data_IF_461566104966
#
_entry.id   IF_461566104966
#
_cell.length_a   1.000
_cell.length_b   1.000
_cell.length_c   1.000
_cell.angle_alpha   90.00
_cell.angle_beta   90.00
_cell.angle_gamma   90.00
#
_symmetry.space_group_name_H-M   'P 1'
#
loop_
_entity.id
_entity.type
_entity.pdbx_description
1 polymer ?
#
# COMPACT_ATOMS: atom_id res chain seq x y z
N UNK A 1 -12.54 -38.80 -45.39
CA UNK A 1 -13.09 -38.82 -43.52
C UNK A 1 -11.64 -39.16 -43.52
N UNK A 2 -11.44 -37.82 -42.48
CA UNK A 2 -10.33 -37.74 -41.68
C UNK A 2 -10.42 -36.99 -40.36
N UNK A 3 -10.08 -37.95 -39.66
CA UNK A 3 -10.65 -37.70 -37.88
C UNK A 3 -9.93 -36.55 -36.89
N UNK A 4 -10.82 -36.34 -36.42
CA UNK A 4 -9.96 -35.12 -35.71
C UNK A 4 -9.36 -35.83 -34.41
N UNK A 5 -8.40 -35.44 -33.41
CA UNK A 5 -7.69 -35.89 -32.64
C UNK A 5 -8.32 -34.49 -31.96
N UNK A 6 -8.82 -35.10 -30.09
CA UNK A 6 -9.30 -34.07 -29.53
C UNK A 6 -8.14 -33.89 -29.25
N UNK A 7 -7.47 -32.62 -28.24
CA UNK A 7 -6.08 -32.48 -27.44
C UNK A 7 -6.84 -32.45 -25.83
N UNK A 8 -6.49 -32.65 -25.57
CA UNK A 8 -6.37 -32.93 -23.81
C UNK A 8 -6.52 -31.34 -22.98
N UNK A 9 -7.62 -30.68 -22.36
CA UNK A 9 -6.95 -29.53 -21.87
C UNK A 9 -6.36 -30.10 -20.15
N UNK A 10 -4.89 -30.07 -19.47
CA UNK A 10 -4.63 -30.09 -18.48
C UNK A 10 -4.96 -28.68 -17.76
N UNK A 11 -5.81 -29.15 -16.54
CA UNK A 11 -6.05 -28.45 -15.75
C UNK A 11 -4.93 -28.03 -14.68
N UNK A 12 -4.65 -27.18 -15.01
CA UNK A 12 -3.22 -26.37 -13.43
C UNK A 12 -3.76 -25.93 -12.50
N UNK A 13 -4.61 -27.03 -11.51
CA UNK A 13 -4.44 -26.64 -10.07
C UNK A 13 -2.92 -26.24 -9.67
N UNK A 14 -2.35 -25.33 -9.36
CA UNK A 14 -1.06 -25.19 -8.82
C UNK A 14 -0.94 -24.72 -7.48
N UNK A 15 -0.83 -24.96 -6.78
CA UNK A 15 -0.33 -24.86 -5.39
C UNK A 15 -0.77 -23.23 -4.84
N UNK A 16 -2.08 -23.00 -4.17
CA UNK A 16 -2.47 -22.03 -3.81
C UNK A 16 -3.21 -22.09 -2.10
N UNK A 17 -2.38 -22.95 -1.37
CA UNK A 17 -3.54 -23.61 -0.22
C UNK A 17 -2.09 -23.85 1.06
N UNK A 18 -1.04 -23.10 0.74
CA UNK A 18 0.17 -22.86 1.67
C UNK A 18 0.04 -21.21 2.34
N UNK A 19 0.15 -20.49 1.40
CA UNK A 19 0.13 -18.97 1.58
C UNK A 19 -0.99 -18.55 1.49
N UNK A 20 -2.17 -19.15 1.63
CA UNK A 20 -3.61 -18.53 1.91
C UNK A 20 -4.01 -18.55 3.48
N UNK A 21 -3.38 -19.54 4.07
CA UNK A 21 -3.73 -20.01 5.53
C UNK A 21 -3.00 -19.36 6.39
N UNK A 22 -1.28 -19.45 6.15
CA UNK A 22 -0.31 -18.58 6.85
C UNK A 22 -1.16 -16.96 6.82
N UNK A 23 -1.26 -16.26 6.45
CA UNK A 23 -1.96 -14.87 5.77
C UNK A 23 -3.62 -14.33 6.23
N UNK A 24 -4.22 -15.41 6.34
CA UNK A 24 -5.25 -15.50 7.04
C UNK A 24 -5.01 -15.64 8.62
N UNK A 25 -3.91 -15.97 9.19
CA UNK A 25 -3.61 -16.33 10.32
C UNK A 25 -3.25 -14.77 11.10
N UNK A 26 -2.20 -14.47 10.05
CA UNK A 26 -1.81 -13.23 10.83
C UNK A 26 -2.61 -12.18 10.98
N UNK A 27 -3.89 -12.22 9.69
CA UNK A 27 -5.11 -11.21 10.37
C UNK A 27 -5.98 -12.01 11.77
N UNK A 28 -6.36 -13.13 11.69
CA UNK A 28 -6.66 -13.56 12.67
C UNK A 28 -6.30 -13.71 14.05
N UNK A 29 -5.27 -13.22 14.18
CA UNK A 29 -3.82 -13.44 15.08
C UNK A 29 -3.59 -12.25 15.25
N UNK A 30 -4.48 -10.96 15.33
CA UNK A 30 -4.67 -9.24 15.14
C UNK A 30 -2.67 -9.10 15.14
N UNK A 31 -2.38 -9.21 14.37
CA UNK A 31 -0.89 -8.67 13.66
C UNK A 31 -0.45 -7.63 12.80
N UNK A 32 -1.93 -6.71 12.20
CA UNK A 32 -1.69 -5.82 11.42
C UNK A 32 -2.83 -5.13 11.50
N UNK A 33 -3.05 -4.07 11.79
CA UNK A 33 -4.03 -3.00 12.26
C UNK A 33 -4.19 -1.93 11.26
N UNK A 34 -5.28 -2.02 9.96
CA UNK A 34 -4.91 -0.83 9.67
C UNK A 34 -5.72 0.57 9.94
N UNK A 35 -5.52 1.62 10.69
CA UNK A 35 -5.97 2.77 11.18
C UNK A 35 -6.41 3.31 10.52
N UNK A 36 -7.60 3.03 9.56
CA UNK A 36 -8.30 4.11 8.82
C UNK A 36 -9.04 5.07 9.78
N UNK A 37 -8.12 5.93 10.03
CA UNK A 37 -9.11 7.62 10.07
C UNK A 37 -9.96 7.18 11.60
N UNK A 38 -9.51 5.82 12.43
CA UNK A 38 -10.70 5.57 13.29
C UNK A 38 -10.69 5.92 14.70
N UNK A 39 -10.39 7.32 14.77
CA UNK A 39 -10.41 8.03 16.00
C UNK A 39 -11.83 9.12 15.41
N UNK A 40 -12.68 8.70 15.07
CA UNK A 40 -13.71 9.72 15.06
C UNK A 40 -14.36 10.05 17.09
N UNK A 41 -14.07 8.97 18.00
CA UNK A 41 -14.11 9.14 19.23
C UNK A 41 -13.10 9.54 19.84
N UNK A 42 -12.07 9.72 19.57
CA UNK A 42 -10.44 10.26 20.09
C UNK A 42 -10.62 9.66 21.85
N UNK A 43 -10.90 8.46 21.81
CA UNK A 43 -10.71 7.70 23.05
C UNK A 43 -9.31 7.46 23.17
N UNK A 44 -8.27 8.02 23.77
CA UNK A 44 -6.91 7.68 23.58
C UNK A 44 -6.43 6.42 23.96
N UNK A 45 -7.69 6.05 25.41
CA UNK A 45 -7.58 4.58 25.81
C UNK A 45 -7.64 3.40 25.15
N UNK A 46 -8.66 3.55 24.40
CA UNK A 46 -9.03 2.40 23.82
C UNK A 46 -8.21 1.81 22.80
N UNK A 47 -7.69 3.18 21.81
CA UNK A 47 -7.28 3.39 20.71
C UNK A 47 -5.42 2.97 21.17
N UNK A 48 -5.10 3.56 22.43
CA UNK A 48 -3.28 3.35 22.34
C UNK A 48 -3.74 1.66 22.73
N UNK A 49 -4.52 0.86 23.51
CA UNK A 49 -4.67 -0.46 24.04
C UNK A 49 -4.90 -1.20 22.49
N UNK A 50 -6.04 -0.99 21.54
CA UNK A 50 -5.57 -1.75 20.47
C UNK A 50 -4.56 -1.75 19.53
N UNK A 51 -3.77 -0.58 20.01
CA UNK A 51 -2.64 -0.33 18.85
C UNK A 51 -1.75 -1.04 19.11
N UNK A 52 -1.14 -0.77 20.94
CA UNK A 52 0.12 -1.63 21.34
C UNK A 52 -0.45 -2.95 21.21
N UNK A 53 -1.66 -3.81 21.10
CA UNK A 53 -1.17 -4.92 20.07
C UNK A 53 -1.29 -5.08 18.99
N UNK A 54 -0.91 -4.16 17.63
CA UNK A 54 -0.54 -4.36 16.77
C UNK A 54 0.94 -4.04 16.36
N UNK A 55 1.79 -4.81 15.83
CA UNK A 55 2.53 -4.96 14.80
C UNK A 55 3.08 -3.85 14.23
N UNK A 56 1.97 -3.66 13.16
CA UNK A 56 2.24 -2.40 12.43
C UNK A 56 0.60 -1.32 12.45
N UNK A 57 1.33 -0.20 11.95
CA UNK A 57 0.23 1.02 11.78
C UNK A 57 -0.10 1.36 10.62
N UNK A 58 -0.67 1.74 9.74
CA UNK A 58 -0.74 2.42 8.57
C UNK A 58 -1.77 3.93 8.68
N UNK A 59 -1.30 5.03 8.24
CA UNK A 59 -2.13 6.58 8.00
C UNK A 59 -2.40 6.59 7.15
N UNK A 60 -3.44 6.40 6.22
CA UNK A 60 -3.93 6.28 4.95
C UNK A 60 -5.71 6.09 4.81
N UNK A 61 -5.40 5.48 3.58
CA UNK A 61 -6.73 4.88 3.10
C UNK A 61 -7.74 6.41 2.88
N UNK A 62 -7.23 7.40 2.47
CA UNK A 62 -8.03 8.56 2.03
C UNK A 62 -9.25 8.65 1.15
N UNK A 63 -9.24 7.57 0.28
CA UNK A 63 -10.53 7.58 -0.80
C UNK A 63 -11.41 7.74 -0.22
N UNK A 64 -12.23 6.88 0.76
CA UNK A 64 -13.63 7.23 1.37
C UNK A 64 -14.13 8.04 2.19
N UNK A 65 -12.57 9.03 2.35
CA UNK A 65 -13.26 10.67 3.04
C UNK A 65 -12.96 11.43 1.83
N UNK A 66 -12.37 11.67 0.79
CA UNK A 66 -12.67 12.28 -0.89
C UNK A 66 -14.42 11.72 -1.26
N UNK A 67 -14.70 10.68 -0.97
CA UNK A 67 -16.13 10.59 -1.45
C UNK A 67 -17.00 11.49 -0.43
N UNK A 68 -16.99 11.44 0.75
CA UNK A 68 -17.27 12.86 1.78
C UNK A 68 -16.71 14.06 1.67
N UNK A 69 -15.97 14.40 0.15
CA UNK A 69 -15.42 15.81 0.43
C UNK A 69 -14.69 16.60 1.02
N UNK A 70 -13.77 15.56 2.10
CA UNK A 70 -12.98 15.56 2.71
C UNK A 70 -11.60 15.69 2.48
N UNK A 71 -10.35 16.20 2.35
CA UNK A 71 -9.26 16.52 1.72
C UNK A 71 -8.31 16.62 2.65
N UNK A 72 -7.36 16.18 2.91
CA UNK A 72 -5.69 15.79 3.90
C UNK A 72 -4.90 16.37 3.07
N UNK A 73 -4.98 17.98 4.00
CA UNK A 73 -3.42 18.29 3.95
C UNK A 73 -2.26 17.88 4.12
N UNK A 74 -0.72 18.20 3.79
CA UNK A 74 0.15 17.60 3.75
C UNK A 74 0.63 18.17 5.34
N UNK A 75 -0.19 19.33 5.69
CA UNK A 75 0.09 19.70 7.67
C UNK A 75 -0.63 18.56 8.36
N UNK A 76 -2.03 18.57 8.04
CA UNK A 76 -2.76 17.55 8.52
C UNK A 76 -2.06 16.27 8.91
N UNK A 77 -1.70 15.82 7.79
CA UNK A 77 -1.23 14.29 7.53
C UNK A 77 0.29 14.42 8.53
N UNK A 78 0.86 15.51 8.42
CA UNK A 78 2.68 15.72 9.35
C UNK A 78 2.51 15.74 10.51
N UNK A 79 1.04 16.55 11.16
CA UNK A 79 0.97 16.25 12.35
C UNK A 79 -0.01 14.79 12.94
N UNK A 80 -0.61 13.92 12.23
CA UNK A 80 -1.19 12.95 12.52
C UNK A 80 0.39 12.14 12.62
N UNK A 81 1.62 12.20 11.87
CA UNK A 81 2.13 11.61 11.94
C UNK A 81 2.96 11.46 13.21
N UNK A 82 3.32 12.92 13.39
CA UNK A 82 3.90 13.56 14.72
C UNK A 82 3.31 12.76 16.05
N UNK A 83 2.13 13.16 16.20
CA UNK A 83 0.60 12.60 17.52
C UNK A 83 1.73 10.48 17.76
N UNK A 84 1.57 10.20 16.20
CA UNK A 84 1.11 8.59 16.54
C UNK A 84 2.49 8.24 16.46
N UNK A 85 3.99 8.60 15.89
CA UNK A 85 4.89 8.40 16.80
C UNK A 85 5.49 8.77 18.14
N UNK A 86 4.76 9.64 18.54
CA UNK A 86 4.73 10.29 20.23
C UNK A 86 4.13 9.18 21.27
N UNK A 87 2.48 8.84 20.50
CA UNK A 87 2.10 7.55 21.19
C UNK A 87 2.53 6.10 21.08
N UNK A 88 3.28 6.38 19.91
CA UNK A 88 3.79 4.68 19.72
C UNK A 88 5.06 4.66 19.10
N UNK A 89 6.22 4.87 19.81
CA UNK A 89 7.34 5.22 19.36
C UNK A 89 8.26 4.23 19.16
N UNK A 90 7.60 2.77 19.09
CA UNK A 90 8.64 1.75 19.22
C UNK A 90 7.47 1.08 17.77
N UNK A 91 6.20 1.57 17.23
CA UNK A 91 5.32 0.50 16.45
C UNK A 91 5.85 0.98 15.09
N UNK A 92 5.90 -0.20 13.93
CA UNK A 92 5.85 0.40 12.77
C UNK A 92 5.13 1.44 12.27
N UNK A 93 5.80 2.45 11.50
CA UNK A 93 4.47 3.24 10.84
C UNK A 93 4.79 3.44 9.53
N UNK A 94 3.59 3.24 8.90
CA UNK A 94 3.41 3.70 7.70
C UNK A 94 2.56 4.39 7.23
N UNK A 95 2.70 5.58 6.21
CA UNK A 95 1.83 6.31 5.60
C UNK A 95 2.08 6.82 4.68
N UNK A 96 0.29 6.79 4.45
CA UNK A 96 0.31 7.07 2.62
C UNK A 96 0.38 8.33 2.33
N UNK A 97 1.14 8.72 1.13
CA UNK A 97 1.07 10.16 0.42
C UNK A 97 -0.09 10.63 -0.43
N UNK A 98 -1.00 11.13 -0.42
CA UNK A 98 -2.35 11.61 -0.94
C UNK A 98 -1.86 11.71 -2.28
N UNK A 99 -2.84 10.75 -3.32
CA UNK A 99 -2.85 11.30 -4.66
C UNK A 99 -3.36 12.63 -5.13
N UNK A 100 -3.69 13.36 -4.16
CA UNK A 100 -4.26 14.76 -4.87
C UNK A 100 -3.74 16.07 -4.74
N UNK A 101 -2.20 15.61 -4.55
CA UNK A 101 -0.98 16.49 -4.40
C UNK A 101 -0.62 16.67 -5.48
N UNK A 102 0.22 17.53 -6.34
CA UNK A 102 0.83 17.12 -7.31
C UNK A 102 2.33 16.34 -7.32
N UNK A 103 2.59 15.74 -7.79
CA UNK A 103 4.21 14.81 -7.67
C UNK A 103 5.70 15.08 -6.79
N UNK A 104 6.06 16.69 -7.45
CA UNK A 104 6.59 17.28 -6.21
C UNK A 104 5.84 17.48 -5.15
N UNK A 105 4.84 17.60 -4.45
CA UNK A 105 4.37 17.89 -3.50
C UNK A 105 4.51 16.74 -2.68
N UNK A 106 3.85 15.60 -3.44
CA UNK A 106 4.09 14.13 -2.99
C UNK A 106 5.45 13.76 -2.13
N UNK A 107 6.94 14.18 -3.46
CA UNK A 107 7.88 14.34 -3.03
C UNK A 107 8.46 14.73 -1.65
N UNK A 108 8.14 15.98 -1.50
CA UNK A 108 7.70 17.10 -0.80
C UNK A 108 7.47 16.35 0.75
N UNK A 109 6.55 16.09 0.96
CA UNK A 109 5.75 15.17 1.63
C UNK A 109 6.53 14.37 2.26
N UNK A 110 6.68 13.13 1.19
CA UNK A 110 7.58 12.09 1.73
C UNK A 110 8.95 12.32 2.61
N UNK A 111 9.55 13.48 1.70
CA UNK A 111 10.97 13.47 2.39
C UNK A 111 10.55 14.49 4.33
N UNK A 112 9.63 14.93 4.58
CA UNK A 112 9.43 15.69 5.24
C UNK A 112 8.69 14.37 6.46
N UNK A 113 7.95 13.41 6.23
CA UNK A 113 7.12 12.09 6.62
C UNK A 113 8.61 11.40 7.43
N UNK A 114 9.79 11.20 6.61
CA UNK A 114 10.63 10.42 6.64
C UNK A 114 11.77 11.59 7.86
N UNK A 115 11.52 12.58 7.97
CA UNK A 115 12.21 13.28 8.49
C UNK A 115 11.19 13.08 10.39
N UNK A 116 10.07 12.94 10.45
CA UNK A 116 9.60 12.87 11.13
C UNK A 116 9.50 11.43 12.15
N UNK A 117 10.42 9.73 11.12
CA UNK A 117 10.70 8.83 11.72
C UNK A 117 9.66 7.85 11.07
N UNK A 118 8.89 8.32 10.30
CA UNK A 118 8.12 7.08 9.74
C UNK A 118 9.22 5.58 9.04
N UNK A 119 8.50 4.74 9.55
CA UNK A 119 9.24 3.21 8.71
C UNK A 119 9.38 3.48 7.24
N UNK A 120 8.07 3.48 6.95
CA UNK A 120 7.53 3.18 5.45
C UNK A 120 6.54 4.05 4.76
N UNK A 121 7.00 4.41 3.67
CA UNK A 121 5.86 5.42 2.60
C UNK A 121 5.22 4.51 1.72
N UNK A 122 3.82 4.87 1.81
CA UNK A 122 2.79 4.05 0.94
C UNK A 122 2.54 5.17 -0.44
N UNK A 123 2.23 4.60 -1.42
CA UNK A 123 1.62 5.56 -2.55
C UNK A 123 0.28 4.97 -2.81
N UNK A 124 -0.44 6.34 -2.76
CA UNK A 124 -1.50 5.91 -3.29
C UNK A 124 -2.82 6.23 -4.47
N UNK A 125 -3.54 6.10 -5.24
CA UNK A 125 -3.90 5.60 -6.05
C UNK A 125 -4.31 7.06 -6.86
N UNK A 126 -4.69 7.33 -7.46
CA UNK A 126 -4.92 8.62 -8.68
C UNK A 126 -6.40 8.28 -8.61
N UNK A 127 -7.36 9.07 -8.85
CA UNK A 127 -9.09 8.89 -9.12
C UNK A 127 -8.86 7.88 -10.81
N UNK A 128 -8.13 7.49 -11.02
CA UNK A 128 -8.52 6.57 -12.56
C UNK A 128 -8.63 5.64 -12.11
N UNK A 129 -10.64 5.84 -11.65
CA UNK A 129 -11.83 4.66 -11.60
C UNK A 129 -11.91 3.76 -13.05
N UNK A 130 -11.44 4.06 -14.05
CA UNK A 130 -11.99 4.09 -15.78
C UNK A 130 -10.85 3.91 -16.44
N UNK A 131 -9.94 2.80 -16.77
CA UNK A 131 -8.93 2.64 -18.00
C UNK A 131 -9.60 3.11 -18.87
N UNK A 132 -9.25 4.11 -20.13
CA UNK A 132 -9.37 4.23 -21.35
C UNK A 132 -9.63 3.31 -22.32
N UNK A 133 -8.58 2.11 -21.68
CA UNK A 133 -7.98 0.99 -22.51
C UNK A 133 -8.96 -0.28 -21.92
N UNK A 134 -9.01 -1.42 -22.87
CA UNK A 134 -9.12 -2.82 -22.01
C UNK A 134 -7.86 -3.65 -21.48
N UNK A 135 -8.70 -4.84 -20.74
CA UNK A 135 -7.15 -5.59 -20.13
C UNK A 135 -5.95 -5.25 -20.12
N UNK A 136 -4.78 -5.79 -20.46
CA UNK A 136 -3.57 -5.61 -19.86
C UNK A 136 -3.45 -4.39 -19.89
N UNK A 137 -3.63 -3.41 -21.02
CA UNK A 137 -3.39 -2.17 -21.26
C UNK A 137 -4.31 -1.05 -20.23
N UNK A 138 -5.34 -1.26 -19.86
CA UNK A 138 -6.39 -0.76 -18.54
C UNK A 138 -5.62 -0.74 -17.47
N UNK A 139 -4.80 -2.14 -17.17
CA UNK A 139 -4.36 -2.24 -15.89
C UNK A 139 -2.90 -1.49 -15.48
N UNK A 140 -2.33 -1.46 -16.75
CA UNK A 140 -0.79 -0.76 -16.72
C UNK A 140 -1.23 1.25 -17.02
N UNK A 141 -2.58 1.65 -17.75
CA UNK A 141 -2.74 2.69 -17.25
C UNK A 141 -3.09 2.76 -15.75
N UNK A 142 -4.47 1.99 -15.04
CA UNK A 142 -4.33 1.65 -13.82
C UNK A 142 -3.57 2.24 -13.05
N UNK A 143 -2.52 1.59 -12.77
CA UNK A 143 -1.09 1.41 -12.30
C UNK A 143 -0.46 2.83 -12.66
N UNK A 144 -0.80 3.65 -13.69
CA UNK A 144 0.40 4.86 -13.71
C UNK A 144 0.55 5.74 -12.77
N UNK A 145 -0.15 6.59 -12.07
CA UNK A 145 -0.20 7.06 -10.90
C UNK A 145 0.49 6.80 -9.81
N UNK A 146 0.16 5.74 -9.18
CA UNK A 146 0.97 4.84 -7.98
C UNK A 146 2.57 4.31 -8.79
N UNK A 147 3.06 4.50 -10.15
CA UNK A 147 4.23 3.50 -10.04
C UNK A 147 5.00 4.78 -10.87
N UNK A 148 4.67 6.11 -11.16
CA UNK A 148 5.45 7.32 -10.82
C UNK A 148 5.63 7.59 -10.09
N UNK A 149 4.87 8.26 -8.95
CA UNK A 149 5.02 8.46 -7.56
C UNK A 149 5.87 7.20 -6.70
N UNK A 150 6.00 5.84 -7.09
CA UNK A 150 7.10 5.28 -6.16
C UNK A 150 8.06 5.48 -6.92
N UNK A 151 8.60 5.41 -8.03
CA UNK A 151 9.85 6.10 -9.24
C UNK A 151 10.04 7.39 -8.26
N UNK A 152 9.34 8.59 -8.46
CA UNK A 152 9.65 9.61 -7.70
C UNK A 152 10.29 9.95 -6.18
N UNK A 153 9.14 9.34 -5.78
CA UNK A 153 9.57 8.99 -4.18
C UNK A 153 11.11 7.95 -3.59
N UNK A 154 11.03 6.96 -3.88
CA UNK A 154 12.00 5.78 -3.53
C UNK A 154 13.14 6.97 -4.03
N UNK A 155 13.37 7.50 -4.74
CA UNK A 155 14.94 8.35 -5.00
C UNK A 155 14.76 9.38 -4.25
N UNK A 156 13.98 9.57 -3.37
CA UNK A 156 13.90 11.19 -2.55
C UNK A 156 14.33 10.16 -1.17
N UNK A 157 13.59 9.84 -0.98
CA UNK A 157 13.84 8.70 0.47
C UNK A 157 14.34 8.18 0.94
N UNK A 158 15.04 7.90 1.63
CA UNK A 158 16.09 6.37 2.33
C UNK A 158 15.04 5.02 2.79
N UNK A 159 14.22 5.26 3.52
CA UNK A 159 12.92 4.67 3.84
C UNK A 159 12.34 3.93 2.76
N UNK A 160 12.10 2.48 3.09
CA UNK A 160 11.60 1.94 1.82
C UNK A 160 10.06 2.20 1.35
N UNK A 161 9.60 2.40 0.39
CA UNK A 161 8.70 3.07 -0.85
C UNK A 161 7.79 1.41 -0.85
N UNK A 162 6.10 1.44 -0.46
CA UNK A 162 5.76 0.25 -0.63
C UNK A 162 4.63 1.07 -1.75
N UNK A 163 4.29 0.55 -2.97
CA UNK A 163 3.80 0.98 -4.57
C UNK A 163 2.40 0.34 -4.33
N UNK A 164 1.46 1.30 -3.59
CA UNK A 164 0.10 0.35 -3.54
C UNK A 164 -1.28 1.03 -4.33
N UNK A 165 -1.97 0.09 -4.24
CA UNK A 165 -3.51 0.62 -4.88
C UNK A 165 -3.12 0.63 -6.57
N UNK A 166 -4.36 0.27 -7.28
CA UNK A 166 -4.32 -0.11 -8.55
C UNK A 166 -3.51 -0.90 -9.22
N UNK A 167 -2.28 -1.45 -8.77
CA UNK A 167 -1.56 -2.73 -9.28
C UNK A 167 -2.10 -3.82 -9.43
N UNK A 168 -1.97 -4.95 -9.99
CA UNK A 168 -2.36 -6.40 -10.65
C UNK A 168 -1.01 -6.96 -10.80
N UNK A 169 -0.95 -8.48 -11.14
CA UNK A 169 0.26 -9.66 -11.62
C UNK A 169 1.21 -8.88 -12.71
N UNK A 170 0.23 -8.15 -13.34
CA UNK A 170 0.99 -7.32 -14.79
C UNK A 170 1.78 -6.51 -13.81
N UNK A 171 1.34 -5.51 -13.38
CA UNK A 171 2.31 -4.36 -12.83
C UNK A 171 2.91 -4.20 -11.57
N UNK A 172 2.89 -5.10 -10.41
CA UNK A 172 3.49 -5.93 -9.36
C UNK A 172 5.27 -6.03 -9.80
N UNK A 173 5.32 -6.24 -10.91
CA UNK A 173 6.59 -6.52 -11.09
C UNK A 173 7.67 -5.04 -11.60
N UNK A 174 6.59 -4.18 -12.07
CA UNK A 174 6.34 -2.84 -12.49
C UNK A 174 7.31 -1.85 -11.54
N UNK A 175 6.32 -2.41 -10.43
CA UNK A 175 6.50 -1.53 -9.27
C UNK A 175 7.92 -1.48 -8.57
N UNK A 176 8.13 -2.83 -8.83
CA UNK A 176 9.31 -3.12 -7.74
C UNK A 176 10.07 -2.74 -8.68
N UNK A 177 10.62 -2.57 -10.22
CA UNK A 177 11.53 -2.19 -11.17
C UNK A 177 11.64 -0.58 -10.71
N UNK A 178 10.31 0.32 -10.69
CA UNK A 178 10.00 1.77 -9.97
C UNK A 178 10.56 1.72 -8.83
N UNK A 179 11.28 0.91 -8.16
CA UNK A 179 12.09 1.09 -6.50
C UNK A 179 11.31 1.04 -5.56
N UNK A 180 9.86 0.58 -5.73
CA UNK A 180 9.50 -0.24 -4.57
C UNK A 180 9.76 -1.18 -3.98
N UNK A 181 10.09 -0.94 -2.44
CA UNK A 181 10.83 -2.11 -1.78
C UNK A 181 9.38 -3.09 -1.47
N UNK A 182 8.56 -2.83 -2.00
CA UNK A 182 7.10 -3.68 -1.91
C UNK A 182 5.61 -3.55 -2.45
N UNK A 183 4.86 -4.00 -2.49
CA UNK A 183 3.94 -3.91 -3.39
C UNK A 183 2.54 -3.90 -2.43
N UNK A 184 1.94 -2.70 -2.25
CA UNK A 184 0.32 -2.99 -1.69
C UNK A 184 -1.16 -3.33 -2.55
N UNK A 185 -1.59 -4.24 -2.22
CA UNK A 185 -2.80 -5.18 -2.76
C UNK A 185 -4.77 -4.63 -2.24
N UNK A 186 -4.86 -3.75 -2.70
CA UNK A 186 -5.75 -3.09 -1.92
C UNK A 186 -7.39 -4.37 -2.83
N UNK A 187 -8.66 -4.58 -1.70
CA UNK A 187 -9.69 -5.03 -2.04
C UNK A 187 -10.13 -6.13 -2.68
N UNK A 188 -8.91 -7.14 -2.59
CA UNK A 188 -9.19 -8.80 -2.56
C UNK A 188 -8.19 -9.23 -2.78
N UNK A 189 -8.17 -10.22 -1.65
CA UNK A 189 -7.37 -11.11 -1.05
C UNK A 189 -6.03 -11.54 -2.24
N UNK A 190 -4.99 -11.05 -1.78
CA UNK A 190 -3.71 -12.21 -1.89
C UNK A 190 -2.44 -11.02 -2.46
N UNK A 191 -1.34 -11.49 -1.48
CA UNK A 191 0.31 -11.45 -1.25
C UNK A 191 0.79 -10.14 -1.25
N UNK A 192 1.29 -9.84 0.07
CA UNK A 192 2.74 -8.63 0.58
C UNK A 192 3.66 -9.79 0.21
N UNK A 193 4.58 -9.31 -0.50
CA UNK A 193 5.54 -9.70 -1.29
C UNK A 193 6.96 -8.69 -0.42
N UNK A 194 7.30 -8.80 1.13
CA UNK A 194 8.27 -8.58 1.38
C UNK A 194 9.79 -8.68 0.92
N UNK A 195 10.61 -7.87 0.36
CA UNK A 195 11.93 -8.84 0.41
C UNK A 195 12.63 -7.64 0.55
N UNK A 196 13.39 -8.00 2.01
CA UNK A 196 13.93 -7.32 2.82
C UNK A 196 15.70 -7.69 2.72
N UNK A 197 15.63 -8.39 1.53
CA UNK A 197 17.19 -8.56 1.22
C UNK A 197 18.22 -7.47 0.73
N UNK A 198 18.02 -5.77 0.33
CA UNK A 198 18.81 -5.05 -0.20
C UNK A 198 19.62 -4.31 1.08
N UNK A 199 19.41 -4.35 2.16
CA UNK A 199 20.09 -3.43 3.36
C UNK A 199 21.44 -3.96 3.53
N UNK A 200 22.75 -4.61 2.61
CA UNK A 200 24.00 -4.56 3.25
C UNK A 200 24.27 -5.30 2.31
N UNK A 201 24.88 -4.39 1.33
CA UNK A 201 26.58 -4.42 0.79
C UNK A 201 27.12 -3.46 0.63
#
# INVERSE_FOLDING_TARGET
>A
MLALKKKATLSTKALLSATKESVLRDFHERRALKIISGLQNFDKENVASVIMAAEQVEIGNYGSFYEMGVIFTPEQILNLTKETKRILPSVTLSVTVPHTLSLPDEIKLAEMLEQEGVDIIQTERGKCNSPSKSRVLGLVEKATPTLAAAYSISRAVKIPVMCSSGLSAVTAPMAIAAGAAGVGVDSAVNYILWDLSTGNQ
#
